data_IF_493543975321
#
_entry.id   IF_493543975321
#
_cell.length_a   1.000
_cell.length_b   1.000
_cell.length_c   1.000
_cell.angle_alpha   90.00
_cell.angle_beta   90.00
_cell.angle_gamma   90.00
#
_symmetry.space_group_name_H-M   'P 1'
#
loop_
_entity.id
_entity.type
_entity.pdbx_description
1 polymer ?
#
# COMPACT_ATOMS: atom_id res chain seq x y z
N UNK A 1 -68.59 43.19 17.17
CA UNK A 1 -68.08 44.11 16.49
C UNK A 1 -66.61 43.99 16.56
N UNK A 2 -66.78 43.30 15.32
CA UNK A 2 -65.11 42.72 15.19
C UNK A 2 -64.43 43.11 13.59
N UNK A 3 -62.98 43.89 14.26
CA UNK A 3 -62.42 44.22 13.28
C UNK A 3 -61.80 43.57 12.38
N UNK A 4 -61.14 43.01 11.02
CA UNK A 4 -60.81 42.40 9.92
C UNK A 4 -59.16 42.45 10.13
N UNK A 5 -58.59 41.53 10.51
CA UNK A 5 -57.17 41.83 10.35
C UNK A 5 -56.54 41.50 8.84
N UNK A 6 -55.77 42.21 8.39
CA UNK A 6 -55.24 42.55 7.12
C UNK A 6 -54.02 41.16 6.97
N UNK A 7 -54.19 40.29 5.97
CA UNK A 7 -52.90 39.53 5.73
C UNK A 7 -52.63 40.16 4.82
N UNK A 8 -51.46 40.84 4.26
CA UNK A 8 -50.52 40.23 2.84
C UNK A 8 -49.60 39.30 2.81
N UNK A 9 -49.46 38.62 1.95
CA UNK A 9 -48.20 37.93 1.53
C UNK A 9 -46.94 38.09 1.43
N UNK A 10 -46.33 37.63 2.35
CA UNK A 10 -44.71 37.79 2.03
C UNK A 10 -43.88 36.87 0.87
N UNK A 11 -43.11 37.89 -0.13
CA UNK A 11 -42.73 37.37 -1.39
C UNK A 11 -41.54 36.51 -0.76
N UNK A 12 -41.37 35.48 -1.52
CA UNK A 12 -40.29 34.63 -1.55
C UNK A 12 -39.22 35.11 -1.85
N UNK A 13 -37.87 35.44 -0.44
CA UNK A 13 -36.29 35.45 -0.90
C UNK A 13 -35.60 35.07 -2.14
N UNK A 14 -35.86 35.06 -2.94
CA UNK A 14 -34.63 33.93 -4.03
C UNK A 14 -33.30 34.37 -3.70
N UNK A 15 -32.56 32.73 -3.40
CA UNK A 15 -30.59 32.66 -3.18
C UNK A 15 -29.96 33.29 -4.84
N UNK A 16 -29.35 34.35 -4.56
CA UNK A 16 -28.12 34.87 -4.93
C UNK A 16 -27.18 33.71 -4.97
N UNK A 17 -27.18 32.61 -6.03
CA UNK A 17 -25.76 32.16 -5.89
C UNK A 17 -24.58 32.84 -6.59
N UNK A 18 -23.55 33.60 -5.89
CA UNK A 18 -22.18 34.02 -5.66
C UNK A 18 -21.63 32.63 -6.61
N UNK A 19 -21.73 32.21 -8.02
CA UNK A 19 -20.42 31.91 -8.33
C UNK A 19 -18.65 32.18 -8.03
N UNK A 20 -18.44 31.88 -6.65
CA UNK A 20 -16.78 31.88 -6.99
C UNK A 20 -16.08 31.04 -7.59
N UNK A 21 -15.77 31.31 -8.91
CA UNK A 21 -14.57 30.62 -9.70
C UNK A 21 -13.23 30.50 -9.48
N UNK A 22 -13.27 29.95 -8.23
CA UNK A 22 -11.99 29.34 -8.26
C UNK A 22 -10.92 28.78 -8.84
N UNK A 23 -9.78 29.30 -9.05
CA UNK A 23 -8.71 28.89 -10.03
C UNK A 23 -8.33 27.93 -8.90
N UNK A 24 -7.73 26.61 -9.40
CA UNK A 24 -7.45 25.76 -8.91
C UNK A 24 -5.93 26.20 -9.22
N UNK A 25 -4.65 26.62 -8.30
CA UNK A 25 -3.51 27.34 -8.84
C UNK A 25 -2.95 26.39 -7.72
N UNK A 26 -3.03 25.39 -6.64
CA UNK A 26 -2.49 24.94 -5.25
C UNK A 26 -1.57 24.28 -6.19
N UNK A 27 -0.45 24.64 -5.75
CA UNK A 27 0.85 24.00 -6.32
C UNK A 27 1.44 23.25 -5.17
N UNK A 28 1.29 21.61 -5.29
CA UNK A 28 1.36 20.47 -5.07
C UNK A 28 3.06 20.81 -4.78
N UNK A 29 3.19 21.01 -2.90
CA UNK A 29 4.81 20.84 -2.72
C UNK A 29 5.07 19.95 -2.67
N UNK A 30 6.38 19.46 -3.21
CA UNK A 30 7.13 18.32 -3.46
C UNK A 30 7.59 17.18 -2.38
N UNK A 31 6.15 16.52 -1.87
CA UNK A 31 6.50 15.50 -1.16
C UNK A 31 7.76 14.22 -1.18
N UNK A 32 8.99 14.12 -1.33
CA UNK A 32 10.03 12.95 -1.81
C UNK A 32 9.82 11.62 -0.59
N UNK A 33 8.90 11.03 -1.24
CA UNK A 33 8.20 9.83 -0.37
C UNK A 33 9.55 8.52 -0.60
N UNK A 34 10.12 8.24 0.51
CA UNK A 34 11.43 7.17 0.47
C UNK A 34 11.04 5.99 1.19
N UNK A 35 10.39 4.67 0.17
CA UNK A 35 10.22 3.34 0.80
C UNK A 35 11.18 2.31 0.80
N UNK A 36 11.52 1.89 1.44
CA UNK A 36 12.01 0.08 1.96
C UNK A 36 12.61 -0.23 3.46
N UNK A 37 13.14 -1.42 2.95
CA UNK A 37 13.19 -2.08 3.69
C UNK A 37 14.59 -1.81 4.41
N UNK A 38 15.21 -1.19 5.66
CA UNK A 38 16.12 -1.58 6.29
C UNK A 38 16.98 -2.64 6.54
N UNK A 39 18.11 -3.27 6.39
CA UNK A 39 19.07 -3.46 7.62
C UNK A 39 20.22 -2.39 8.15
N UNK A 40 20.08 -2.80 9.11
CA UNK A 40 21.17 -1.41 9.99
C UNK A 40 21.97 -2.39 10.59
N UNK A 41 23.46 -2.02 10.00
CA UNK A 41 24.49 -2.62 11.10
C UNK A 41 24.68 -1.29 11.73
N UNK A 42 25.11 -1.67 13.23
CA UNK A 42 25.48 -0.26 13.91
C UNK A 42 26.66 -0.03 13.79
N UNK A 43 27.14 1.12 13.57
CA UNK A 43 28.60 1.90 13.91
C UNK A 43 28.06 3.35 14.24
N UNK A 44 28.29 3.88 15.62
CA UNK A 44 28.24 5.34 15.63
C UNK A 44 29.02 6.22 14.96
N UNK A 45 28.52 7.77 15.32
CA UNK A 45 29.39 8.74 16.03
C UNK A 45 28.45 9.59 15.58
N UNK A 46 28.44 10.88 16.55
CA UNK A 46 28.16 12.26 16.43
C UNK A 46 28.74 12.92 15.55
N UNK A 47 27.52 14.33 15.06
CA UNK A 47 27.78 15.41 15.01
C UNK A 47 26.82 16.34 14.77
N UNK A 48 26.01 17.18 15.16
CA UNK A 48 24.78 18.07 14.94
C UNK A 48 25.49 19.04 13.93
N UNK A 49 24.66 18.96 13.21
CA UNK A 49 24.46 20.08 12.10
C UNK A 49 23.00 20.76 11.44
N UNK A 50 22.77 21.74 11.73
CA UNK A 50 21.35 22.62 11.10
C UNK A 50 20.90 22.50 10.14
N UNK A 51 19.60 22.03 9.85
CA UNK A 51 18.85 22.22 9.22
C UNK A 51 18.85 22.96 7.24
N UNK A 52 18.89 21.97 6.29
CA UNK A 52 18.89 22.29 5.08
C UNK A 52 19.15 21.67 3.99
N UNK A 53 18.89 19.94 4.05
CA UNK A 53 19.37 19.35 3.20
C UNK A 53 18.47 18.66 2.37
N UNK A 54 17.12 18.58 2.76
CA UNK A 54 15.83 18.50 1.32
C UNK A 54 15.51 19.20 0.58
N UNK A 55 16.06 20.11 0.16
CA UNK A 55 15.52 21.55 -0.33
C UNK A 55 17.17 21.46 -1.49
N UNK A 56 18.20 20.79 -1.33
CA UNK A 56 19.07 20.92 -2.31
C UNK A 56 19.11 19.75 -3.19
N UNK A 57 18.18 18.57 -2.49
CA UNK A 57 18.27 17.65 -3.43
C UNK A 57 17.31 17.33 -4.65
N UNK A 58 16.07 18.71 -4.81
CA UNK A 58 15.54 18.90 -5.65
C UNK A 58 15.77 19.43 -6.78
N UNK A 59 17.29 19.98 -7.00
CA UNK A 59 17.14 21.06 -7.96
C UNK A 59 18.15 20.85 -9.01
N UNK A 60 18.21 19.28 -9.29
CA UNK A 60 18.83 18.43 -10.11
C UNK A 60 18.07 17.79 -11.25
N UNK A 61 17.56 18.32 -12.55
CA UNK A 61 17.17 17.76 -13.41
C UNK A 61 17.19 16.36 -13.84
N UNK A 62 16.68 15.15 -13.87
CA UNK A 62 17.19 14.48 -14.00
C UNK A 62 17.96 14.26 -15.42
N UNK A 63 19.20 14.04 -15.36
CA UNK A 63 19.87 13.65 -16.74
C UNK A 63 18.98 12.35 -17.21
N UNK A 64 18.13 12.04 -18.75
CA UNK A 64 17.84 10.92 -19.02
C UNK A 64 18.70 10.10 -19.39
N UNK A 65 19.91 10.87 -19.10
CA UNK A 65 21.02 9.63 -19.52
C UNK A 65 21.35 8.77 -18.18
N UNK A 66 21.13 7.53 -18.54
CA UNK A 66 21.07 6.26 -17.69
C UNK A 66 19.47 4.92 -17.29
N UNK A 67 18.99 5.90 -17.68
CA UNK A 67 17.63 5.63 -17.17
C UNK A 67 17.33 4.22 -18.59
N UNK A 68 16.59 3.26 -18.44
CA UNK A 68 16.25 1.90 -18.95
C UNK A 68 15.10 2.56 -20.28
N UNK A 69 15.82 3.16 -21.32
CA UNK A 69 14.50 3.30 -22.19
C UNK A 69 14.46 2.38 -23.95
N UNK A 70 15.07 1.09 -23.82
CA UNK A 70 15.15 0.42 -25.15
C UNK A 70 13.49 -0.16 -25.73
N UNK A 71 13.05 -0.38 -24.26
CA UNK A 71 11.90 -0.73 -24.80
C UNK A 71 10.63 -0.13 -24.04
N UNK A 72 9.24 -0.14 -24.48
CA UNK A 72 8.35 0.75 -23.78
C UNK A 72 7.17 -0.25 -24.03
N UNK A 73 6.29 -0.39 -22.95
CA UNK A 73 4.82 -1.37 -22.32
C UNK A 73 4.02 -0.22 -22.08
N UNK A 74 3.14 0.70 -22.46
CA UNK A 74 2.17 1.26 -21.47
C UNK A 74 0.72 0.39 -21.69
N UNK A 75 -0.13 0.42 -20.24
CA UNK A 75 -1.13 0.62 -19.87
C UNK A 75 -1.48 0.93 -19.09
N UNK A 76 -2.91 1.61 -19.22
CA UNK A 76 -3.43 2.46 -18.81
C UNK A 76 -2.78 3.91 -17.44
N UNK A 77 -2.94 3.49 -15.95
CA UNK A 77 -1.93 4.14 -15.46
C UNK A 77 -0.72 3.85 -15.45
N UNK A 78 0.09 2.05 -15.86
CA UNK A 78 1.51 1.71 -15.96
C UNK A 78 1.73 2.11 -17.35
N UNK A 79 3.29 2.20 -16.80
CA UNK A 79 4.30 2.36 -18.24
C UNK A 79 5.62 2.14 -17.60
N UNK A 80 5.49 1.30 -18.94
CA UNK A 80 6.98 0.29 -18.31
C UNK A 80 8.16 0.55 -19.03
N UNK A 81 9.33 1.07 -18.78
CA UNK A 81 10.83 1.62 -19.71
C UNK A 81 11.37 0.37 -19.39
N UNK A 82 12.13 -0.16 -19.88
CA UNK A 82 13.05 -1.42 -19.81
C UNK A 82 13.95 -1.44 -20.84
N UNK A 83 15.61 -1.62 -20.26
CA UNK A 83 16.52 -2.28 -21.17
C UNK A 83 16.29 -3.71 -21.81
N UNK A 84 15.31 -4.19 -20.83
CA UNK A 84 15.22 -6.27 -21.43
C UNK A 84 13.90 -5.95 -22.44
N UNK A 85 13.29 -6.66 -23.38
CA UNK A 85 12.70 -7.00 -24.04
C UNK A 85 11.25 -7.40 -22.98
N UNK A 86 10.37 -6.59 -23.31
CA UNK A 86 8.90 -6.93 -22.25
C UNK A 86 8.04 -6.41 -22.91
N UNK A 87 7.17 -7.66 -23.44
CA UNK A 87 5.91 -7.41 -24.63
C UNK A 87 4.90 -7.21 -23.86
N UNK A 88 3.66 -6.70 -24.07
CA UNK A 88 2.48 -6.63 -22.97
C UNK A 88 1.72 -7.14 -22.38
N UNK A 89 2.28 -8.87 -22.85
CA UNK A 89 1.95 -10.05 -22.49
C UNK A 89 2.67 -10.59 -21.56
N UNK A 90 3.74 -9.64 -21.60
CA UNK A 90 4.49 -10.12 -20.00
C UNK A 90 4.49 -11.05 -19.13
N UNK A 91 4.24 -12.09 -17.90
CA UNK A 91 3.71 -11.79 -17.01
C UNK A 91 4.03 -10.97 -15.89
N UNK A 92 5.21 -10.83 -15.94
CA UNK A 92 5.10 -8.99 -14.73
C UNK A 92 4.54 -7.84 -15.26
N UNK A 93 4.32 -8.10 -16.51
CA UNK A 93 3.32 -6.39 -16.95
C UNK A 93 1.86 -7.00 -16.62
N UNK A 94 1.31 -8.22 -17.43
CA UNK A 94 0.50 -8.53 -16.64
C UNK A 94 0.13 -8.93 -15.04
N UNK A 95 0.88 -9.12 -14.19
CA UNK A 95 0.81 -8.98 -12.80
C UNK A 95 0.37 -7.71 -12.39
N UNK A 96 1.53 -6.09 -13.07
CA UNK A 96 0.83 -5.13 -12.37
C UNK A 96 -0.43 -4.64 -12.79
N UNK A 97 -0.90 -5.00 -13.90
CA UNK A 97 -2.15 -4.57 -14.29
C UNK A 97 -3.35 -5.47 -13.08
N UNK A 98 -3.47 -6.40 -13.34
CA UNK A 98 -4.26 -7.08 -12.40
C UNK A 98 -3.62 -6.14 -10.37
N UNK A 99 -2.89 -6.25 -10.22
CA UNK A 99 -2.60 -5.58 -9.09
C UNK A 99 -3.31 -4.16 -9.10
N UNK A 100 -3.08 -3.28 -10.06
CA UNK A 100 -4.14 -1.83 -10.34
C UNK A 100 -5.30 -2.41 -10.07
N UNK A 101 -5.82 -3.26 -10.66
CA UNK A 101 -7.43 -3.65 -10.59
C UNK A 101 -7.60 -4.19 -9.25
N UNK A 102 -6.79 -4.48 -8.56
CA UNK A 102 -7.06 -5.35 -7.07
C UNK A 102 -6.56 -4.19 -6.35
N UNK A 103 -5.99 -3.24 -6.47
CA UNK A 103 -5.94 -1.79 -5.49
C UNK A 103 -6.96 -1.23 -5.12
N UNK A 104 -7.20 -0.84 -6.93
CA UNK A 104 -8.36 0.47 -7.07
C UNK A 104 -10.25 -0.41 -6.44
N UNK A 105 -10.18 -1.79 -6.36
CA UNK A 105 -11.36 -2.52 -6.49
C UNK A 105 -11.48 -2.91 -5.13
N UNK A 106 -10.46 -3.13 -4.05
CA UNK A 106 -10.26 -3.26 -2.98
C UNK A 106 -10.61 -2.14 -1.95
N UNK A 107 -9.83 -1.12 -2.30
CA UNK A 107 -9.79 0.33 -1.48
C UNK A 107 -10.71 1.29 -2.15
N UNK A 108 -11.35 0.88 -3.47
CA UNK A 108 -12.49 1.94 -3.80
C UNK A 108 -12.06 3.05 -4.17
N UNK A 109 -10.60 3.40 -4.75
CA UNK A 109 -9.82 4.05 -5.39
C UNK A 109 -10.60 4.82 -6.11
N UNK A 110 -11.01 6.35 -6.43
CA UNK A 110 -12.04 7.00 -7.54
C UNK A 110 -11.04 6.86 -8.62
N UNK A 111 -11.55 6.39 -9.66
CA UNK A 111 -10.63 7.19 -11.13
C UNK A 111 -10.16 7.91 -11.58
N UNK A 112 -8.61 7.93 -11.63
CA UNK A 112 -7.88 9.09 -12.24
C UNK A 112 -8.62 9.80 -13.30
N UNK A 113 -9.15 10.89 -12.86
CA UNK A 113 -9.67 11.75 -13.98
C UNK A 113 -7.85 12.86 -15.03
N UNK A 114 -7.31 12.86 -14.31
CA UNK A 114 -5.94 13.65 -14.93
C UNK A 114 -5.10 12.18 -15.39
N UNK A 115 -5.19 11.23 -15.78
CA UNK A 115 -4.75 10.30 -16.24
C UNK A 115 -3.19 10.29 -16.35
N UNK A 116 -3.07 10.51 -14.50
CA UNK A 116 -1.35 10.21 -14.47
C UNK A 116 -1.28 8.89 -13.79
N UNK A 117 0.02 9.07 -14.83
CA UNK A 117 1.21 7.83 -15.09
C UNK A 117 1.55 7.14 -14.36
N UNK A 118 1.88 6.24 -13.46
CA UNK A 118 3.40 5.76 -12.58
C UNK A 118 4.19 4.80 -13.67
N UNK A 119 5.05 5.45 -13.51
CA UNK A 119 6.29 5.19 -14.59
C UNK A 119 7.14 4.15 -13.56
N UNK A 120 7.32 2.70 -14.29
CA UNK A 120 8.31 1.62 -13.38
C UNK A 120 9.70 1.46 -14.76
N UNK A 121 10.46 2.06 -14.02
CA UNK A 121 11.82 2.22 -14.74
C UNK A 121 12.40 0.62 -13.97
N UNK A 122 12.65 0.03 -15.39
CA UNK A 122 13.31 -1.46 -14.85
C UNK A 122 14.56 -2.07 -15.64
N UNK A 123 15.92 -1.62 -15.10
CA UNK A 123 17.15 -2.13 -15.26
C UNK A 123 17.39 -3.21 -15.28
N UNK A 124 18.33 -3.47 -16.40
CA UNK A 124 18.55 -5.19 -16.72
C UNK A 124 19.35 -5.46 -15.41
N UNK A 125 20.37 -5.24 -15.06
CA UNK A 125 20.71 -5.76 -13.68
C UNK A 125 20.83 -4.57 -12.41
N UNK A 126 21.19 -5.03 -11.31
CA UNK A 126 21.43 -4.10 -10.22
C UNK A 126 22.47 -3.22 -10.09
N UNK A 127 23.65 -3.60 -10.95
CA UNK A 127 24.84 -2.36 -11.06
C UNK A 127 24.33 -1.60 -11.71
N UNK A 128 23.70 -1.24 -13.10
CA UNK A 128 23.30 -0.15 -13.81
C UNK A 128 22.31 0.35 -12.58
N UNK A 129 21.03 0.10 -11.94
CA UNK A 129 20.50 0.56 -11.63
C UNK A 129 21.06 0.87 -10.19
N UNK A 130 22.28 0.68 -9.39
CA UNK A 130 22.76 0.95 -8.31
C UNK A 130 23.27 2.02 -8.77
N UNK A 131 24.29 2.09 -9.50
CA UNK A 131 24.82 3.61 -10.73
C UNK A 131 23.87 4.41 -10.70
N UNK A 132 22.93 4.77 -11.22
CA UNK A 132 21.58 5.57 -11.45
C UNK A 132 21.09 6.35 -10.78
N UNK A 133 21.02 5.28 -9.40
CA UNK A 133 20.08 5.92 -8.08
C UNK A 133 21.39 6.41 -7.57
N UNK A 134 22.26 6.57 -7.17
CA UNK A 134 23.80 6.95 -6.65
C UNK A 134 24.02 8.60 -7.55
N UNK A 135 23.74 8.21 -8.60
CA UNK A 135 24.42 9.65 -9.24
C UNK A 135 23.23 10.74 -9.22
N UNK A 136 21.77 9.89 -9.39
CA UNK A 136 20.75 10.51 -9.35
C UNK A 136 20.19 11.10 -8.17
N UNK A 137 20.01 10.48 -7.65
CA UNK A 137 19.70 10.42 -6.10
C UNK A 137 20.75 10.59 -5.14
N UNK A 138 21.82 11.30 -4.63
CA UNK A 138 23.34 10.82 -3.93
C UNK A 138 22.44 11.01 -2.63
N UNK A 139 22.60 9.81 -1.54
CA UNK A 139 22.72 9.58 -0.37
C UNK A 139 21.35 8.99 0.17
N UNK A 140 20.92 8.56 -1.04
CA UNK A 140 19.82 7.65 -0.51
C UNK A 140 20.54 5.78 -0.24
N UNK A 141 20.11 5.56 1.43
CA UNK A 141 20.63 4.54 1.05
C UNK A 141 20.44 3.04 0.25
N UNK A 142 21.35 2.49 -0.25
CA UNK A 142 21.03 1.24 -0.93
C UNK A 142 19.75 0.14 -0.72
N UNK A 143 18.92 0.01 -2.07
CA UNK A 143 17.22 -0.26 -1.48
C UNK A 143 17.11 -1.10 -2.87
N UNK A 144 16.67 -2.51 -3.40
CA UNK A 144 16.64 -3.20 -4.17
C UNK A 144 15.24 -2.18 -5.17
N UNK A 145 14.33 -1.51 -4.71
CA UNK A 145 13.43 -0.81 -5.32
C UNK A 145 13.20 0.58 -4.35
N UNK A 146 12.70 1.91 -5.40
CA UNK A 146 12.41 2.80 -5.03
C UNK A 146 10.85 3.40 -5.73
N UNK A 147 10.00 3.74 -4.66
CA UNK A 147 8.54 4.51 -5.51
C UNK A 147 9.72 5.94 -5.11
N UNK A 148 9.59 6.87 -6.46
CA UNK A 148 9.49 8.61 -6.01
C UNK A 148 8.75 9.01 -6.44
N UNK A 149 7.63 9.83 -6.03
CA UNK A 149 7.01 11.01 -6.73
C UNK A 149 7.54 12.24 -6.35
N UNK A 150 7.01 12.98 -7.64
CA UNK A 150 7.15 14.41 -7.98
C UNK A 150 5.84 14.75 -8.49
N UNK A 151 6.16 16.66 -7.99
CA UNK A 151 4.83 16.96 -8.94
C UNK A 151 4.31 16.95 -10.37
N UNK A 152 5.42 16.39 -10.96
CA UNK A 152 5.27 15.87 -12.17
C UNK A 152 5.16 14.38 -12.80
N UNK A 153 6.15 13.96 -11.84
CA UNK A 153 6.09 12.23 -12.54
C UNK A 153 5.74 11.16 -10.93
N UNK A 154 5.57 10.30 -11.22
CA UNK A 154 5.18 8.79 -10.51
C UNK A 154 6.24 7.83 -10.70
N UNK A 155 7.36 7.67 -9.99
CA UNK A 155 8.24 6.63 -10.65
C UNK A 155 8.72 5.65 -9.54
N UNK A 156 8.52 4.37 -10.25
CA UNK A 156 8.53 3.07 -9.45
C UNK A 156 10.62 3.23 -10.19
N UNK A 157 11.49 2.49 -9.40
CA UNK A 157 12.99 2.37 -9.92
C UNK A 157 13.31 0.49 -9.39
N UNK A 158 13.87 0.09 -10.18
CA UNK A 158 14.09 -1.37 -10.03
C UNK A 158 14.67 -1.73 -10.81
N UNK A 159 15.65 -3.34 -10.23
CA UNK A 159 16.45 -4.11 -11.39
C UNK A 159 15.78 -5.44 -11.54
N UNK A 160 16.04 -6.07 -12.55
CA UNK A 160 15.77 -7.32 -12.52
C UNK A 160 16.46 -8.27 -11.91
N UNK A 161 15.78 -9.37 -11.02
CA UNK A 161 16.09 -10.04 -9.66
C UNK A 161 14.95 -11.11 -9.52
N UNK A 162 15.66 -11.93 -8.52
CA UNK A 162 14.46 -12.74 -7.53
C UNK A 162 13.63 -12.49 -7.29
N UNK A 163 13.36 -11.27 -6.65
CA UNK A 163 12.46 -10.56 -6.04
C UNK A 163 11.90 -9.73 -5.99
N UNK A 164 12.19 -9.33 -7.67
CA UNK A 164 11.51 -8.08 -8.91
C UNK A 164 9.67 -8.27 -8.62
N UNK A 165 8.78 -9.34 -8.51
CA UNK A 165 7.59 -9.31 -7.85
C UNK A 165 6.97 -8.60 -6.70
N UNK A 166 8.04 -9.13 -6.26
CA UNK A 166 7.35 -8.64 -4.43
C UNK A 166 7.71 -6.84 -4.66
N UNK A 167 8.92 -6.81 -5.06
CA UNK A 167 9.46 -5.41 -5.09
C UNK A 167 8.63 -4.20 -5.83
N UNK A 168 8.05 -4.89 -7.07
CA UNK A 168 7.25 -4.25 -7.75
C UNK A 168 5.70 -3.60 -7.64
N UNK A 169 5.23 -5.07 -6.83
CA UNK A 169 3.68 -5.03 -5.89
C UNK A 169 3.76 -3.77 -5.17
N UNK A 170 5.11 -3.91 -4.01
CA UNK A 170 5.49 -2.89 -3.27
C UNK A 170 4.72 -1.50 -3.99
N UNK A 171 6.56 -1.27 -4.76
CA UNK A 171 6.39 -0.02 -4.95
C UNK A 171 5.45 0.73 -6.14
N UNK A 172 4.99 -0.16 -6.49
CA UNK A 172 4.03 0.09 -7.27
C UNK A 172 2.29 0.42 -6.95
N UNK A 173 2.60 0.12 -6.08
CA UNK A 173 1.24 0.16 -4.43
C UNK A 173 1.17 1.62 -4.75
N UNK A 174 2.36 2.17 -3.51
CA UNK A 174 2.65 3.63 -3.57
C UNK A 174 2.16 4.87 -4.63
N UNK A 175 2.68 3.66 -5.77
CA UNK A 175 2.43 4.67 -6.57
C UNK A 175 1.26 4.87 -7.22
N UNK A 176 0.00 3.91 -7.20
CA UNK A 176 -1.07 4.01 -8.01
C UNK A 176 -2.07 4.84 -6.09
N UNK A 177 -1.68 4.68 -5.55
CA UNK A 177 -2.19 5.48 -3.72
C UNK A 177 -1.74 6.74 -4.23
N UNK A 178 -0.44 7.01 -4.40
CA UNK A 178 -0.32 8.97 -4.86
C UNK A 178 -0.85 9.46 -5.86
N UNK A 179 -0.78 8.35 -7.31
CA UNK A 179 -1.73 9.30 -8.06
C UNK A 179 -3.46 9.43 -7.97
N UNK A 180 -3.71 8.55 -7.10
CA UNK A 180 -5.62 8.79 -6.50
C UNK A 180 -5.54 9.88 -5.59
N UNK A 181 -4.94 9.94 -4.08
CA UNK A 181 -4.96 10.49 -3.54
C UNK A 181 -4.19 11.62 -3.00
N UNK A 182 -4.77 12.73 -2.51
CA UNK A 182 -3.86 14.03 -2.68
C UNK A 182 -2.87 14.03 -1.47
N UNK A 183 -2.79 12.97 -0.53
CA UNK A 183 -1.95 12.56 0.46
C UNK A 183 -1.93 11.67 1.10
N UNK A 184 -1.14 10.34 1.57
CA UNK A 184 -1.19 9.31 2.42
C UNK A 184 -0.21 9.10 3.18
N UNK A 185 -0.72 9.32 4.92
CA UNK A 185 -0.19 9.07 5.74
C UNK A 185 0.93 7.88 6.20
N UNK A 186 2.14 8.12 6.22
CA UNK A 186 3.16 6.87 6.24
C UNK A 186 2.89 6.00 6.18
N UNK A 187 2.20 5.74 7.78
CA UNK A 187 2.03 4.05 8.33
C UNK A 187 0.75 3.84 7.16
N UNK A 188 -0.05 4.14 6.68
CA UNK A 188 -0.87 3.79 5.81
C UNK A 188 -0.33 2.87 4.67
N UNK A 189 0.46 4.62 4.16
CA UNK A 189 1.14 4.13 2.58
C UNK A 189 1.87 2.93 2.30
N UNK A 190 2.55 2.48 3.77
CA UNK A 190 3.40 1.48 4.11
C UNK A 190 2.90 0.12 4.25
N UNK A 191 1.26 0.58 5.09
CA UNK A 191 1.04 -0.89 5.43
C UNK A 191 -0.34 -1.28 4.24
N UNK A 192 -0.31 -0.50 3.53
CA UNK A 192 -1.47 -0.67 2.28
C UNK A 192 -0.39 -1.14 1.27
N UNK A 193 1.04 -0.92 0.86
CA UNK A 193 2.23 -1.20 0.24
C UNK A 193 2.57 -2.91 0.49
N UNK A 194 2.28 -3.08 1.74
CA UNK A 194 2.86 -4.32 2.52
C UNK A 194 1.51 -5.37 2.49
N UNK A 195 0.81 -4.96 2.35
CA UNK A 195 -1.02 -5.93 2.23
C UNK A 195 -0.85 -5.90 0.49
N UNK A 196 -0.36 -5.57 -0.05
CA UNK A 196 -0.48 -5.91 -1.71
C UNK A 196 0.42 -6.33 -2.17
N UNK A 197 1.68 -6.49 -1.34
CA UNK A 197 3.17 -7.03 -1.72
C UNK A 197 2.67 -8.13 -2.05
N UNK A 198 1.96 -9.28 -1.26
CA UNK A 198 2.14 -11.08 -1.04
C UNK A 198 1.66 -10.99 -2.38
N UNK A 199 2.05 -12.08 -3.46
CA UNK A 199 1.36 -12.06 -4.99
C UNK A 199 -0.07 -13.39 -4.33
N UNK A 200 -1.26 -12.88 -4.97
CA UNK A 200 -1.99 -13.91 -4.68
C UNK A 200 -3.08 -13.60 -5.59
N UNK A 201 -3.63 -14.55 -5.87
CA UNK A 201 -5.51 -14.66 -6.77
C UNK A 201 -6.20 -13.54 -5.79
N UNK A 202 -6.69 -13.45 -4.65
CA UNK A 202 -6.88 -12.15 -3.96
C UNK A 202 -6.31 -11.81 -3.39
N UNK A 203 -6.51 -10.28 -3.25
CA UNK A 203 -5.66 -9.56 -2.06
C UNK A 203 -5.82 -9.84 -0.76
N UNK A 204 -4.60 -9.82 0.27
CA UNK A 204 -4.78 -9.68 1.76
C UNK A 204 -4.53 -11.04 1.97
N UNK A 205 -3.85 -12.26 1.07
CA UNK A 205 -3.11 -13.02 1.93
C UNK A 205 -2.43 -12.86 3.36
N UNK A 206 -2.13 -13.55 3.68
CA UNK A 206 -1.31 -13.22 5.57
C UNK A 206 -0.05 -13.18 4.99
N UNK A 207 0.72 -12.65 5.31
CA UNK A 207 1.98 -12.11 5.41
C UNK A 207 2.45 -13.43 6.42
N UNK A 208 2.74 -14.70 6.74
CA UNK A 208 2.55 -15.41 7.56
C UNK A 208 4.33 -15.19 8.55
N UNK A 209 5.38 -14.66 7.83
CA UNK A 209 5.96 -14.29 8.73
C UNK A 209 5.47 -12.65 9.79
N UNK A 210 5.43 -11.97 9.22
CA UNK A 210 4.51 -10.83 10.06
C UNK A 210 3.06 -11.40 11.46
N UNK A 211 2.61 -12.19 10.92
CA UNK A 211 1.09 -13.54 11.96
C UNK A 211 2.10 -13.60 12.79
N UNK A 212 3.14 -14.67 13.05
CA UNK A 212 4.27 -15.15 13.37
C UNK A 212 4.93 -14.19 14.97
N UNK A 213 5.83 -13.33 13.80
CA UNK A 213 5.83 -11.71 14.57
C UNK A 213 5.37 -10.88 15.50
N UNK A 214 4.15 -11.18 14.82
CA UNK A 214 3.16 -10.23 16.27
C UNK A 214 2.80 -11.07 16.77
N UNK A 215 2.11 -12.16 16.46
CA UNK A 215 1.88 -13.51 17.98
C UNK A 215 2.84 -13.38 18.77
N UNK A 216 4.58 -13.29 19.14
CA UNK A 216 5.25 -13.19 19.94
C UNK A 216 5.42 -12.11 20.58
N UNK A 217 5.21 -11.24 19.97
CA UNK A 217 5.63 -9.76 20.54
C UNK A 217 4.02 -9.45 21.11
N UNK A 218 2.85 -10.04 21.01
CA UNK A 218 1.99 -9.50 21.81
C UNK A 218 2.09 -10.41 23.17
N UNK A 219 2.52 -11.99 23.05
CA UNK A 219 3.01 -12.56 24.12
C UNK A 219 3.86 -12.28 25.04
N UNK A 220 5.26 -11.54 24.35
CA UNK A 220 5.97 -10.79 25.08
C UNK A 220 5.29 -8.92 25.74
N UNK A 221 4.24 -9.04 25.78
CA UNK A 221 3.52 -7.91 26.26
C UNK A 221 3.30 -6.64 25.33
N UNK A 222 3.93 -6.60 24.48
CA UNK A 222 3.32 -5.52 23.18
C UNK A 222 2.22 -5.30 22.65
N UNK A 223 1.79 -4.11 23.01
CA UNK A 223 0.38 -3.86 22.84
C UNK A 223 0.52 -2.60 21.26
N UNK A 224 -0.58 -2.67 20.05
CA UNK A 224 -0.78 -1.40 19.31
C UNK A 224 -1.03 -0.86 19.63
N UNK A 225 -0.22 0.55 19.00
CA UNK A 225 -0.45 2.07 19.00
C UNK A 225 -0.96 2.53 17.75
N UNK A 226 -1.83 2.93 17.49
CA UNK A 226 -2.05 3.46 15.78
C UNK A 226 -2.17 4.67 15.80
N UNK A 227 -2.07 5.14 17.00
CA UNK A 227 -2.07 6.85 17.00
C UNK A 227 -0.57 7.34 16.86
N UNK A 228 0.48 6.08 17.50
CA UNK A 228 1.92 6.45 17.20
C UNK A 228 2.03 6.71 16.02
N UNK A 229 1.43 5.43 15.29
CA UNK A 229 2.13 5.52 13.89
C UNK A 229 1.38 6.67 12.73
N UNK A 230 0.30 6.80 13.43
CA UNK A 230 -0.47 8.39 12.98
C UNK A 230 0.89 9.80 13.33
N UNK A 231 1.41 9.47 14.29
CA UNK A 231 2.74 10.48 14.37
C UNK A 231 4.26 10.53 13.95
N UNK A 232 4.29 9.23 12.73
CA UNK A 232 5.66 8.91 12.30
C UNK A 232 5.30 9.90 10.92
N UNK A 233 6.31 10.66 10.44
CA UNK A 233 6.17 11.49 9.56
C UNK A 233 7.39 11.51 8.47
N UNK A 234 8.35 10.54 8.94
CA UNK A 234 9.39 10.31 8.09
C UNK A 234 9.79 8.66 8.01
N UNK A 235 9.98 7.97 6.82
CA UNK A 235 10.94 6.62 6.71
C UNK A 235 11.64 6.22 7.78
N UNK A 236 12.65 7.21 8.51
CA UNK A 236 14.17 6.93 9.41
C UNK A 236 13.26 6.74 10.27
N UNK A 237 12.13 7.06 10.76
CA UNK A 237 11.52 6.48 11.94
C UNK A 237 10.77 5.40 12.53
N UNK A 238 10.67 4.81 11.07
CA UNK A 238 9.80 3.93 10.90
C UNK A 238 11.02 2.65 11.35
N UNK A 239 10.44 1.69 12.46
CA UNK A 239 11.27 0.09 12.44
C UNK A 239 10.41 -0.96 11.96
N UNK A 240 10.75 -2.10 11.40
CA UNK A 240 10.44 -3.10 10.85
C UNK A 240 9.03 -3.78 11.77
N UNK A 241 9.02 -3.03 12.76
CA UNK A 241 8.08 -3.45 13.67
C UNK A 241 6.87 -2.53 13.44
N UNK A 242 7.05 -1.17 12.88
CA UNK A 242 6.53 -0.45 12.54
C UNK A 242 5.31 -1.13 11.15
N UNK A 243 6.55 -1.57 10.41
CA UNK A 243 5.65 -1.83 8.68
C UNK A 243 4.77 -3.12 9.03
N UNK A 244 4.76 -4.29 10.21
CA UNK A 244 4.29 -5.22 10.46
C UNK A 244 3.18 -4.89 11.40
N UNK A 245 2.85 -3.75 11.94
CA UNK A 245 2.02 -3.41 12.69
C UNK A 245 1.19 -2.36 11.81
N UNK A 246 1.75 -1.68 10.70
CA UNK A 246 0.96 -1.31 9.96
C UNK A 246 0.22 -1.95 9.14
N UNK A 247 0.65 -2.85 8.47
CA UNK A 247 0.20 -4.01 7.78
C UNK A 247 -0.80 -4.67 8.29
N UNK A 248 -0.97 -4.86 9.10
CA UNK A 248 -1.80 -5.77 10.01
C UNK A 248 -3.02 -4.84 10.63
N UNK A 249 -2.58 -3.92 10.88
CA UNK A 249 -4.03 -2.84 11.43
C UNK A 249 -4.61 -2.56 9.35
N UNK A 250 -4.34 -2.21 8.61
CA UNK A 250 -4.91 -2.61 7.39
C UNK A 250 -5.62 -3.67 7.26
N UNK A 251 -4.75 -5.14 7.58
CA UNK A 251 -5.87 -6.13 7.25
C UNK A 251 -6.36 -6.63 8.12
N UNK A 252 -6.11 -5.78 9.13
CA UNK A 252 -7.14 -6.05 10.77
C UNK A 252 -8.79 -4.88 10.08
N UNK A 253 -8.18 -3.87 9.45
CA UNK A 253 -9.45 -2.93 8.37
C UNK A 253 -10.37 -3.73 7.76
N UNK A 254 -9.92 -4.69 6.54
CA UNK A 254 -10.47 -4.97 5.59
C UNK A 254 -11.19 -6.16 5.55
N UNK A 255 -10.63 -7.52 6.95
CA UNK A 255 -11.38 -8.13 7.07
C UNK A 255 -11.92 -8.85 8.44
N UNK A 256 -11.35 -7.74 9.26
CA UNK A 256 -12.19 -8.30 10.58
C UNK A 256 -13.79 -7.90 10.93
N UNK A 257 -14.08 -7.04 10.37
CA UNK A 257 -15.90 -6.16 10.11
C UNK A 257 -15.88 -5.59 9.18
N UNK A 258 -17.22 -5.57 8.66
CA UNK A 258 -17.92 -4.35 7.68
C UNK A 258 -17.69 -2.71 8.09
N UNK A 259 -17.66 -2.44 9.70
CA UNK A 259 -17.24 -1.12 9.84
C UNK A 259 -16.23 -1.25 9.87
N UNK A 260 -14.81 -1.87 10.04
CA UNK A 260 -13.72 -1.59 10.24
C UNK A 260 -13.33 -1.16 8.61
N UNK A 261 -13.28 -2.06 7.61
CA UNK A 261 -13.37 -1.96 6.40
C UNK A 261 -14.29 -0.52 5.88
N UNK A 262 -15.46 0.07 6.42
CA UNK A 262 -15.82 1.26 6.14
C UNK A 262 -14.96 1.94 6.48
N UNK A 263 -14.75 1.95 7.34
CA UNK A 263 -14.24 3.37 8.15
C UNK A 263 -12.67 3.52 7.06
N UNK A 264 -12.20 2.66 6.64
CA UNK A 264 -10.74 2.36 5.92
C UNK A 264 -11.37 3.14 4.47
N UNK A 265 -12.64 2.53 3.82
CA UNK A 265 -13.09 3.05 2.83
C UNK A 265 -13.03 4.56 2.94
N UNK A 266 -13.63 5.35 3.64
CA UNK A 266 -14.24 6.06 4.18
C UNK A 266 -12.92 7.50 4.40
N UNK A 267 -12.15 6.83 4.95
CA UNK A 267 -10.73 8.19 5.07
C UNK A 267 -9.86 7.67 4.02
N UNK A 268 -9.74 6.84 3.40
CA UNK A 268 -9.42 7.05 1.86
C UNK A 268 -10.03 7.97 0.75
N UNK A 269 -11.60 7.86 1.21
CA UNK A 269 -12.12 9.19 0.20
C UNK A 269 -11.82 10.56 0.91
N UNK A 270 -11.59 10.42 1.93
CA UNK A 270 -11.21 11.96 2.77
C UNK A 270 -9.72 12.51 2.30
N UNK A 271 -9.05 11.47 1.86
CA UNK A 271 -7.48 11.53 1.71
C UNK A 271 -7.31 12.14 -0.27
N UNK A 272 -8.48 11.56 -0.66
CA UNK A 272 -8.86 12.02 -2.19
C UNK A 272 -9.42 13.35 -2.19
N UNK A 273 -10.35 13.63 -1.00
CA UNK A 273 -10.58 15.44 -0.92
C UNK A 273 -9.97 16.32 -0.71
N UNK A 274 -8.95 16.16 0.39
CA UNK A 274 -8.46 16.77 1.21
C UNK A 274 -6.77 16.54 1.50
N UNK A 275 -5.78 17.13 1.71
CA UNK A 275 -4.54 17.08 1.74
C UNK A 275 -4.91 17.36 3.73
N UNK A 276 -5.58 17.26 4.16
CA UNK A 276 -5.45 18.16 5.71
C UNK A 276 -6.83 16.92 6.60
N UNK A 277 -6.72 15.22 6.57
CA UNK A 277 -7.75 14.78 6.87
C UNK A 277 -8.01 14.96 8.17
N UNK A 278 -8.50 14.14 9.48
CA UNK A 278 -8.80 13.91 10.51
C UNK A 278 -8.00 12.39 10.82
N UNK A 279 -7.97 12.16 12.14
CA UNK A 279 -7.15 11.32 12.17
C UNK A 279 -8.02 10.02 11.94
N UNK A 280 -7.69 8.69 11.27
CA UNK A 280 -7.99 7.65 10.86
C UNK A 280 -8.32 7.08 12.68
N UNK A 281 -7.39 7.41 13.57
CA UNK A 281 -8.13 6.69 14.74
C UNK A 281 -9.09 7.03 15.35
N UNK A 282 -9.45 8.16 15.11
CA UNK A 282 -10.36 8.87 15.77
C UNK A 282 -11.92 8.09 15.17
N UNK A 283 -11.78 8.31 13.94
CA UNK A 283 -13.48 7.14 13.32
C UNK A 283 -12.95 5.42 13.51
N UNK A 284 -11.90 5.06 13.63
CA UNK A 284 -12.16 4.03 13.98
C UNK A 284 -12.52 3.11 15.63
N UNK A 285 -12.22 4.51 16.42
CA UNK A 285 -12.69 4.03 18.09
C UNK A 285 -14.14 4.70 17.60
N UNK A 286 -14.48 5.53 16.90
CA UNK A 286 -16.06 5.78 17.23
C UNK A 286 -16.93 4.35 16.50
N UNK A 287 -16.15 4.23 15.31
CA UNK A 287 -17.10 2.91 14.55
C UNK A 287 -17.02 1.46 15.32
N UNK A 288 -15.65 1.01 15.95
CA UNK A 288 -15.01 -0.20 16.48
C UNK A 288 -14.60 0.51 18.05
N UNK A 289 -15.89 0.42 19.00
CA UNK A 289 -15.09 0.78 20.76
C UNK A 289 -14.53 -0.56 20.98
N UNK A 290 -13.13 -0.45 21.45
CA UNK A 290 -12.23 -1.48 21.74
C UNK A 290 -11.26 -1.93 20.79
N UNK A 291 -11.31 -1.11 19.85
CA UNK A 291 -10.02 -1.59 18.57
C UNK A 291 -9.13 -1.90 18.45
N UNK A 292 -8.31 -1.79 19.95
CA UNK A 292 -7.15 -2.36 20.13
C UNK A 292 -7.69 -3.53 21.29
N UNK A 293 -7.98 -4.02 21.60
CA UNK A 293 -8.65 -5.16 22.13
C UNK A 293 -9.40 -6.40 20.93
N UNK A 294 -10.26 -6.27 20.19
CA UNK A 294 -10.50 -6.34 18.71
C UNK A 294 -9.40 -6.73 17.79
N UNK A 295 -8.01 -6.05 17.52
CA UNK A 295 -7.11 -5.80 17.21
C UNK A 295 -6.09 -7.38 17.02
N UNK A 296 -6.30 -7.12 18.84
CA UNK A 296 -5.01 -8.10 19.58
C UNK A 296 -5.50 -9.55 19.17
N UNK A 297 -7.04 -9.83 19.35
CA UNK A 297 -7.86 -11.05 18.86
C UNK A 297 -7.60 -11.28 17.54
N UNK A 298 -7.75 -10.20 16.85
CA UNK A 298 -7.57 -10.44 15.46
C UNK A 298 -6.26 -11.33 14.91
N UNK A 299 -4.98 -10.21 15.11
CA UNK A 299 -3.67 -11.05 15.82
C UNK A 299 -3.68 -12.58 15.83
N UNK A 300 -3.81 -12.89 17.15
CA UNK A 300 -4.28 -14.16 17.61
C UNK A 300 -4.36 -15.22 16.38
N UNK A 301 -5.84 -14.98 15.66
CA UNK A 301 -6.50 -15.42 14.53
C UNK A 301 -6.04 -16.01 13.54
N UNK A 302 -4.54 -14.80 13.16
CA UNK A 302 -4.25 -14.85 11.58
C UNK A 302 -3.00 -16.27 12.00
N UNK A 303 -2.46 -16.73 13.18
CA UNK A 303 -1.32 -17.45 13.65
C UNK A 303 -2.04 -19.01 13.54
N UNK A 304 -3.60 -18.94 14.35
CA UNK A 304 -4.22 -20.26 14.02
C UNK A 304 -4.22 -20.83 12.85
N UNK A 305 -4.62 -20.26 11.84
CA UNK A 305 -5.08 -20.08 10.85
C UNK A 305 -4.34 -21.02 9.63
N UNK A 306 -2.71 -20.36 10.03
CA UNK A 306 -1.65 -21.02 9.49
C UNK A 306 -1.42 -22.37 10.47
N UNK A 307 -1.38 -22.79 11.39
CA UNK A 307 -1.71 -24.21 11.95
C UNK A 307 -2.46 -25.03 11.54
N UNK A 308 -4.09 -24.92 10.43
CA UNK A 308 -4.61 -25.24 10.15
C UNK A 308 -4.43 -25.91 8.66
N UNK A 309 -3.73 -24.92 7.99
CA UNK A 309 -3.06 -25.27 6.64
C UNK A 309 -1.78 -25.62 6.65
N UNK A 310 -1.25 -25.75 7.47
CA UNK A 310 -0.02 -26.86 7.85
C UNK A 310 -0.09 -28.13 8.32
N UNK A 311 -1.57 -28.40 9.39
CA UNK A 311 -1.87 -29.93 9.19
C UNK A 311 -2.25 -30.60 8.33
N UNK A 312 -1.38 -31.39 7.33
CA UNK A 312 -2.32 -32.69 6.61
C UNK A 312 -3.46 -33.47 6.83
N UNK A 313 -4.58 -33.10 5.87
CA UNK A 313 -5.63 -33.95 6.37
C UNK A 313 -5.46 -35.57 6.43
N UNK A 314 -5.39 -35.92 7.42
CA UNK A 314 -5.49 -36.79 8.48
C UNK A 314 -6.34 -37.85 7.60
N UNK A 315 -7.00 -37.31 6.74
CA UNK A 315 -8.47 -38.08 6.62
C UNK A 315 -8.15 -38.63 4.80
N UNK A 316 -7.17 -38.78 4.00
CA UNK A 316 -7.51 -39.65 2.99
C UNK A 316 -6.72 -41.03 2.91
N UNK A 317 -6.56 -41.82 3.88
CA UNK A 317 -5.93 -43.36 4.09
C UNK A 317 -7.05 -44.47 4.81
N UNK A 318 -8.18 -44.21 4.59
CA UNK A 318 -8.82 -45.54 5.38
C UNK A 318 -9.74 -46.19 4.25
N UNK A 319 -8.54 -46.56 2.92
CA UNK A 319 -8.77 -47.48 2.35
C UNK A 319 -8.49 -48.76 2.45
N UNK A 320 -9.88 -49.23 3.07
CA UNK A 320 -10.03 -50.51 3.42
C UNK A 320 -10.05 -51.49 2.09
N UNK A 321 -8.69 -52.51 2.27
CA UNK A 321 -8.39 -53.45 1.12
C UNK A 321 -9.10 -54.41 1.57
N UNK A 322 -10.19 -54.19 0.66
CA UNK A 322 -11.25 -55.67 0.35
C UNK A 322 -10.08 -57.05 0.12
N UNK A 323 -9.38 -58.54 0.50
CA UNK A 323 -8.97 -59.21 0.25
C UNK A 323 -9.94 -59.97 -0.40
N UNK A 324 -9.99 -60.45 -1.46
CA UNK A 324 -10.23 -61.10 -2.11
C UNK A 324 -10.38 -62.81 -2.45
N UNK A 325 -10.66 -63.17 -1.51
CA UNK A 325 -9.94 -64.90 -1.62
C UNK A 325 -10.54 -65.30 -2.77
N UNK A 326 -9.49 -65.54 -4.24
CA UNK A 326 -10.38 -66.65 -4.79
C UNK A 326 -9.48 -67.68 -4.53
N UNK A 327 -10.92 -68.53 -4.17
CA UNK A 327 -11.13 -69.89 -3.92
C UNK A 327 -10.64 -70.88 -5.25
N UNK A 328 -9.87 -71.43 -5.63
CA UNK A 328 -9.07 -72.12 -6.67
C UNK A 328 -10.13 -73.58 -6.17
N UNK A 329 -11.44 -73.86 -6.84
CA UNK A 329 -11.84 -74.95 -7.32
C UNK A 329 -10.95 -76.11 -8.45
N UNK A 330 -10.65 -77.10 -7.95
CA UNK A 330 -10.83 -78.58 -9.10
C UNK A 330 -11.56 -79.16 -9.62
N UNK A 331 -11.14 -79.45 -10.91
CA UNK A 331 -12.20 -80.07 -11.64
C UNK A 331 -11.24 -81.11 -12.19
N UNK A 332 -11.83 -81.92 -12.33
CA UNK A 332 -11.18 -83.32 -13.33
C UNK A 332 -10.68 -83.33 -14.62
#
# INVERSE_FOLDING_TARGET
MSSPQDHRPVSPIRPTTTTCRFQHGLRRLPMVWLCGLTLILLAGCHSAGSGNGISKLMGKRESDGGLPQRHSVAAEQLVVMSDLKLGAKHPLVEELKVLREQVHEKLQLPEDETGEKVTVYLFSNEMEYRKYIEETYPGLPFRRAYFIGTPDKLAVYTFWGDKIREDLRHEFTHGLLHASLQTVPLWLDEGLAEYFEVPGVEPGTVNNEYAVRLARAVQSGWRPDIRRLERLEKVEQMHRADYRESWAWVHFMLHSTPDGKQVLLDYLQSLHETSHPDLLSTSLVAALPEADARFLNYVATLNTYRDWLSTPSQEQFTGTKRRETVSRANAP
#
